data_IF_184906191096
#
_entry.id   IF_184906191096
#
_cell.length_a   1.000
_cell.length_b   1.000
_cell.length_c   1.000
_cell.angle_alpha   90.00
_cell.angle_beta   90.00
_cell.angle_gamma   90.00
#
_symmetry.space_group_name_H-M   'P 1'
#
loop_
_entity.id
_entity.type
_entity.pdbx_description
1 polymer ?
#
# COMPACT_ATOMS: atom_id res chain seq x y z
N UNK A 1 12.91 -15.17 2.96
CA UNK A 1 12.63 -15.53 4.04
C UNK A 1 11.49 -14.48 4.77
N UNK A 2 10.90 -15.04 5.85
CA UNK A 2 9.73 -14.72 5.80
C UNK A 2 10.97 -13.21 7.11
N UNK A 3 9.93 -12.57 7.55
CA UNK A 3 10.37 -11.45 8.94
C UNK A 3 10.24 -12.36 9.98
N UNK A 4 12.02 -12.44 10.49
CA UNK A 4 11.88 -13.33 12.11
C UNK A 4 12.15 -12.54 12.66
N UNK A 5 12.36 -11.18 12.75
CA UNK A 5 12.61 -10.59 14.45
C UNK A 5 11.48 -9.32 14.54
N UNK A 6 11.53 -8.91 15.72
CA UNK A 6 10.18 -7.73 15.73
C UNK A 6 11.77 -6.70 16.56
N UNK A 7 10.98 -5.63 16.15
CA UNK A 7 11.88 -4.28 16.40
C UNK A 7 11.41 -3.70 17.61
N UNK A 8 11.67 -3.79 18.55
CA UNK A 8 11.10 -2.98 20.16
C UNK A 8 11.48 -1.62 20.04
N UNK A 9 10.28 -1.06 21.27
CA UNK A 9 10.26 0.42 21.28
C UNK A 9 11.61 0.91 21.42
N UNK A 10 12.36 0.43 22.08
CA UNK A 10 13.53 0.77 22.12
C UNK A 10 14.50 0.37 21.14
N UNK A 11 14.31 0.15 19.73
CA UNK A 11 15.37 -0.02 19.15
C UNK A 11 15.40 -1.53 18.87
N UNK A 12 15.70 -1.97 19.64
CA UNK A 12 16.30 -3.20 19.85
C UNK A 12 15.59 -4.36 19.09
N UNK A 13 16.02 -5.30 18.27
CA UNK A 13 15.33 -6.00 17.76
C UNK A 13 15.46 -7.83 19.13
N UNK A 14 14.48 -8.48 18.69
CA UNK A 14 14.42 -9.86 18.63
C UNK A 14 13.48 -10.93 18.35
N UNK A 15 13.73 -11.98 18.68
CA UNK A 15 12.94 -13.10 17.08
C UNK A 15 11.68 -12.97 17.54
N UNK A 16 11.18 -13.28 16.81
CA UNK A 16 9.43 -13.53 17.15
C UNK A 16 9.65 -13.82 17.94
N UNK A 17 9.88 -15.32 18.07
CA UNK A 17 9.43 -16.62 18.81
C UNK A 17 9.79 -16.43 19.96
N UNK A 18 10.82 -15.74 20.62
CA UNK A 18 11.18 -15.61 21.67
C UNK A 18 10.24 -14.19 22.16
N UNK A 19 10.20 -13.72 21.61
CA UNK A 19 9.05 -12.37 21.88
C UNK A 19 7.68 -12.91 22.42
N UNK A 20 7.13 -13.93 21.57
CA UNK A 20 6.28 -14.34 22.06
C UNK A 20 5.77 -15.01 22.75
N UNK A 21 7.02 -15.87 23.33
CA UNK A 21 7.29 -16.63 24.37
C UNK A 21 7.21 -15.83 25.80
N UNK A 22 8.57 -15.32 25.97
CA UNK A 22 9.08 -14.36 27.31
C UNK A 22 9.27 -13.04 26.60
N UNK A 23 8.30 -12.58 27.19
CA UNK A 23 9.24 -10.72 26.47
C UNK A 23 10.26 -10.65 27.32
N UNK A 24 11.23 -10.01 26.19
CA UNK A 24 12.88 -9.68 27.10
C UNK A 24 12.82 -8.25 28.43
N UNK A 25 11.51 -7.85 27.99
CA UNK A 25 11.05 -6.31 28.62
C UNK A 25 9.86 -6.82 29.96
N UNK A 26 10.33 -5.95 31.04
CA UNK A 26 9.35 -6.07 32.03
C UNK A 26 7.62 -5.77 31.47
N UNK A 27 7.43 -5.26 30.89
CA UNK A 27 6.17 -5.19 30.28
C UNK A 27 6.41 -4.85 28.68
N UNK A 28 5.04 -5.86 27.82
CA UNK A 28 5.02 -5.93 26.75
C UNK A 28 4.48 -4.39 25.84
N UNK A 29 5.21 -4.54 24.50
CA UNK A 29 4.49 -3.39 23.91
C UNK A 29 2.77 -2.90 23.58
N UNK A 30 2.58 -4.32 23.47
CA UNK A 30 1.45 -4.86 23.19
C UNK A 30 0.81 -6.48 23.82
N UNK A 31 -0.52 -6.12 23.68
CA UNK A 31 -1.25 -7.85 24.33
C UNK A 31 -0.88 -8.96 23.38
N UNK A 32 -0.44 -9.70 23.64
CA UNK A 32 0.02 -10.91 23.16
C UNK A 32 -1.22 -12.02 22.10
N UNK A 33 -2.34 -11.62 22.02
CA UNK A 33 -3.10 -11.95 20.91
C UNK A 33 -2.80 -11.01 19.84
N UNK A 34 -2.67 -9.65 19.97
CA UNK A 34 -2.08 -8.84 18.98
C UNK A 34 -0.90 -9.54 18.05
N UNK A 35 -0.15 -9.44 19.10
CA UNK A 35 1.58 -10.41 18.77
C UNK A 35 1.07 -10.97 18.06
N UNK A 36 0.59 -12.06 18.19
CA UNK A 36 0.12 -13.51 17.50
C UNK A 36 -0.34 -13.04 16.74
N UNK A 37 -1.43 -12.00 16.07
CA UNK A 37 -2.04 -12.35 15.14
C UNK A 37 -1.24 -11.45 14.16
N UNK A 38 0.17 -10.15 14.64
CA UNK A 38 1.02 -9.62 13.44
C UNK A 38 2.14 -10.69 13.51
N UNK A 39 2.69 -11.84 13.97
CA UNK A 39 3.06 -12.24 13.70
C UNK A 39 2.66 -13.77 12.68
N UNK A 40 1.43 -14.19 12.58
CA UNK A 40 0.69 -15.06 11.65
C UNK A 40 0.56 -14.09 10.65
N UNK A 41 0.19 -12.88 10.39
CA UNK A 41 0.18 -11.84 8.99
C UNK A 41 2.01 -12.32 8.15
N UNK A 42 2.73 -12.41 8.64
CA UNK A 42 4.08 -12.38 8.64
C UNK A 42 4.73 -13.51 7.51
N UNK A 43 4.02 -14.53 8.13
CA UNK A 43 3.91 -16.23 7.46
C UNK A 43 3.34 -16.42 6.46
N UNK A 44 3.53 -15.62 5.34
CA UNK A 44 3.18 -15.66 3.97
C UNK A 44 3.97 -16.71 3.33
N UNK A 45 3.69 -18.01 2.80
CA UNK A 45 4.38 -18.69 1.80
C UNK A 45 3.87 -18.51 0.59
N UNK A 46 4.13 -17.88 -0.40
CA UNK A 46 3.48 -18.65 -1.72
C UNK A 46 4.11 -19.19 -2.60
N UNK A 47 3.35 -20.02 -3.52
CA UNK A 47 4.83 -20.51 -4.75
C UNK A 47 4.90 -19.33 -6.39
N UNK A 48 4.36 -18.45 -5.80
CA UNK A 48 4.09 -17.50 -6.95
C UNK A 48 4.38 -16.16 -6.14
N UNK A 49 4.94 -14.99 -6.52
CA UNK A 49 5.12 -13.57 -6.50
C UNK A 49 3.19 -13.34 -6.53
N UNK A 50 2.70 -12.64 -5.75
CA UNK A 50 1.68 -11.78 -5.72
C UNK A 50 1.54 -10.90 -6.94
N UNK A 51 0.34 -10.38 -7.25
CA UNK A 51 0.38 -8.96 -8.16
C UNK A 51 0.74 -7.41 -7.19
N UNK A 52 0.20 -8.27 -5.86
CA UNK A 52 0.59 -6.75 -5.17
C UNK A 52 2.50 -7.14 -4.54
N UNK A 53 2.89 -7.77 -4.65
CA UNK A 53 4.09 -8.16 -4.05
C UNK A 53 4.95 -7.11 -5.60
N UNK A 54 4.91 -7.46 -6.65
CA UNK A 54 5.06 -7.09 -7.92
C UNK A 54 4.94 -5.81 -8.27
N UNK A 55 4.03 -4.92 -7.91
CA UNK A 55 3.80 -3.61 -7.63
C UNK A 55 4.64 -2.79 -6.43
N UNK A 56 5.60 -3.60 -6.11
CA UNK A 56 6.31 -3.04 -5.39
C UNK A 56 7.91 -3.02 -6.11
N UNK A 57 9.07 -2.60 -5.40
CA UNK A 57 10.30 -2.13 -6.02
C UNK A 57 10.90 -3.83 -6.05
N UNK A 58 11.42 -4.44 -7.14
CA UNK A 58 11.55 -5.62 -7.43
C UNK A 58 12.93 -6.25 -6.36
N UNK A 59 13.85 -4.82 -6.15
CA UNK A 59 14.66 -5.11 -5.36
C UNK A 59 14.46 -5.24 -3.69
N UNK A 60 13.13 -4.52 -3.10
CA UNK A 60 12.25 -4.80 -1.73
C UNK A 60 11.81 -6.17 -2.08
N UNK A 61 11.40 -6.68 -2.76
CA UNK A 61 10.47 -7.97 -3.03
C UNK A 61 11.70 -9.27 -3.10
N UNK A 62 13.16 -9.15 -3.11
CA UNK A 62 14.33 -9.99 -3.89
C UNK A 62 14.38 -10.03 -2.20
N UNK A 63 14.79 -8.59 -1.51
CA UNK A 63 15.04 -8.95 -0.50
C UNK A 63 14.05 -9.04 0.68
N UNK A 64 12.90 -8.90 0.90
CA UNK A 64 11.97 -9.87 1.59
C UNK A 64 11.62 -11.28 1.26
N UNK A 65 12.52 -11.84 0.33
CA UNK A 65 12.31 -13.25 -0.05
C UNK A 65 13.76 -14.16 0.23
N UNK A 66 14.64 -13.08 0.30
CA UNK A 66 16.09 -13.60 0.31
C UNK A 66 17.06 -13.46 1.54
N UNK A 67 16.61 -12.42 2.31
CA UNK A 67 16.91 -11.79 3.79
C UNK A 67 16.14 -12.06 5.39
N UNK A 68 16.94 -12.23 6.03
CA UNK A 68 16.08 -12.31 7.23
C UNK A 68 15.91 -10.72 7.78
N UNK A 69 14.76 -10.42 8.21
CA UNK A 69 14.91 -8.67 8.64
C UNK A 69 13.87 -8.81 9.30
N UNK A 70 13.68 -7.57 10.07
CA UNK A 70 12.95 -7.27 11.36
C UNK A 70 11.89 -6.61 11.04
N UNK A 71 10.72 -6.37 11.65
CA UNK A 71 9.57 -5.54 11.62
C UNK A 71 8.70 -4.83 12.70
N UNK A 72 8.77 -3.68 12.66
CA UNK A 72 8.07 -2.70 14.20
C UNK A 72 6.65 -3.23 13.79
N UNK A 73 6.40 -4.09 14.85
CA UNK A 73 5.33 -4.94 15.25
C UNK A 73 3.98 -3.79 15.39
N UNK A 74 4.07 -2.26 15.49
CA UNK A 74 3.32 -1.54 15.91
C UNK A 74 2.44 -1.00 14.80
N UNK A 75 3.85 -0.75 13.71
CA UNK A 75 3.77 -0.30 12.48
C UNK A 75 2.61 -1.78 10.89
N UNK A 76 2.74 -2.60 11.96
CA UNK A 76 2.08 -3.88 11.54
C UNK A 76 0.54 -3.82 11.58
N UNK A 77 0.05 -2.97 12.62
CA UNK A 77 -1.40 -2.91 13.05
C UNK A 77 -2.02 -2.43 12.11
N UNK A 78 -1.95 -1.35 11.27
CA UNK A 78 -2.51 -1.35 9.98
C UNK A 78 -2.39 -1.97 9.07
N UNK A 79 -1.80 -2.97 8.77
CA UNK A 79 -2.15 -3.63 7.50
C UNK A 79 -3.32 -4.93 8.89
N UNK A 80 -3.00 -5.33 10.00
CA UNK A 80 -3.90 -5.98 10.63
C UNK A 80 -5.33 -5.20 10.71
N UNK A 81 -5.33 -4.08 10.73
CA UNK A 81 -6.77 -3.56 10.55
C UNK A 81 -7.06 -3.63 9.04
N UNK A 82 -6.51 -3.15 8.41
CA UNK A 82 -6.97 -3.73 6.58
C UNK A 82 -7.19 -5.39 7.10
N UNK A 83 -7.07 -6.25 7.32
CA UNK A 83 -6.98 -7.61 7.03
C UNK A 83 -8.66 -7.90 8.07
N UNK A 84 -8.84 -6.61 8.74
CA UNK A 84 -10.04 -7.80 9.73
C UNK A 84 -10.83 -6.69 9.11
N UNK A 85 -11.25 -5.72 8.38
CA UNK A 85 -11.92 -5.26 7.78
C UNK A 85 -12.45 -5.92 6.32
N UNK A 86 -11.03 -6.65 5.72
CA UNK A 86 -11.77 -8.06 5.05
C UNK A 86 -12.62 -9.08 5.72
N UNK A 87 -11.68 -9.70 6.82
CA UNK A 87 -12.51 -10.88 7.19
C UNK A 87 -13.85 -10.47 7.75
N UNK A 88 -14.55 -9.46 8.15
CA UNK A 88 -15.58 -8.89 8.36
C UNK A 88 -16.59 -8.58 7.10
N UNK A 89 -16.19 -8.44 6.34
CA UNK A 89 -16.61 -8.25 5.14
C UNK A 89 -16.99 -9.46 4.06
N UNK A 90 -15.85 -10.68 4.07
CA UNK A 90 -16.42 -11.35 3.87
C UNK A 90 -17.36 -12.50 4.12
N UNK A 91 -17.22 -12.24 5.77
CA UNK A 91 -18.52 -13.05 6.78
C UNK A 91 -19.72 -12.80 6.38
N UNK A 92 -20.14 -11.32 5.55
CA UNK A 92 -21.42 -10.73 5.21
C UNK A 92 -21.41 -10.96 3.39
N UNK A 93 -20.70 -10.99 2.96
CA UNK A 93 -21.21 -11.49 1.78
C UNK A 93 -21.83 -12.97 1.73
N UNK A 94 -23.27 -12.25 0.88
CA UNK A 94 -24.14 -13.19 0.33
C UNK A 94 -24.66 -13.31 -1.23
N UNK A 95 -25.31 -14.20 -1.54
CA UNK A 95 -25.73 -14.85 -2.72
C UNK A 95 -25.01 -14.89 -3.90
N UNK A 96 -24.95 -14.01 -4.63
CA UNK A 96 -24.72 -14.34 -5.97
C UNK A 96 -22.89 -13.75 -5.91
N UNK A 97 -22.11 -13.02 -5.01
CA UNK A 97 -21.13 -12.42 -4.80
C UNK A 97 -20.05 -13.56 -4.23
N UNK A 98 -18.66 -13.58 -4.66
CA UNK A 98 -17.81 -14.42 -4.85
C UNK A 98 -17.02 -13.27 -3.87
N UNK A 99 -16.29 -13.77 -2.39
CA UNK A 99 -14.79 -12.95 -1.96
C UNK A 99 -14.15 -14.00 -1.65
N UNK A 100 -13.18 -12.77 -1.67
CA UNK A 100 -11.19 -13.44 -1.15
C UNK A 100 -11.28 -14.77 -1.69
N UNK A 101 -11.52 -14.70 -3.01
CA UNK A 101 -11.26 -15.86 -4.19
C UNK A 101 -9.65 -15.43 -4.47
N UNK A 102 -8.20 -16.55 -4.62
CA UNK A 102 -7.41 -16.53 -5.07
C UNK A 102 -7.30 -17.23 -6.37
N UNK A 103 -7.05 -16.58 -7.43
CA UNK A 103 -6.76 -16.50 -8.76
C UNK A 103 -5.53 -16.35 -9.08
N UNK A 104 -4.91 -17.18 -9.88
CA UNK A 104 -3.24 -17.61 -10.60
C UNK A 104 -3.14 -17.78 -12.20
N UNK A 105 -2.87 -17.31 -12.62
CA UNK A 105 -1.80 -17.82 -14.01
C UNK A 105 -0.56 -18.27 -14.12
N UNK A 106 0.13 -18.06 -14.98
CA UNK A 106 1.54 -18.47 -15.12
C UNK A 106 2.60 -17.66 -14.58
N UNK A 107 1.81 -16.49 -14.50
CA UNK A 107 2.92 -15.25 -14.53
C UNK A 107 3.38 -14.78 -12.72
N UNK A 108 1.63 -15.13 -12.25
CA UNK A 108 1.38 -14.81 -11.03
C UNK A 108 0.15 -14.64 -10.07
N UNK A 109 -0.25 -14.64 -9.01
CA UNK A 109 -1.19 -15.05 -8.46
C UNK A 109 -2.05 -13.82 -7.93
N UNK A 110 -3.23 -13.31 -7.39
CA UNK A 110 -3.83 -12.49 -6.87
C UNK A 110 -5.06 -13.47 -6.37
N UNK A 111 -5.84 -11.98 -4.81
CA UNK A 111 -6.93 -12.77 -4.60
C UNK A 111 -8.00 -11.26 -3.96
N UNK A 112 -9.11 -11.58 -5.31
CA UNK A 112 -9.39 -10.29 -5.10
C UNK A 112 -10.54 -10.76 -3.75
N UNK A 113 -10.96 -8.70 -3.22
CA UNK A 113 -11.54 -9.06 -2.46
C UNK A 113 -13.26 -9.05 -2.30
N UNK A 114 -13.51 -9.00 -4.00
CA UNK A 114 -14.97 -8.88 -4.04
C UNK A 114 -15.69 -9.18 -4.93
N UNK A 115 -16.10 -9.82 -5.98
CA UNK A 115 -17.23 -9.92 -7.02
C UNK A 115 -18.42 -10.28 -7.30
N UNK A 116 -19.46 -9.71 -8.16
CA UNK A 116 -20.76 -10.10 -8.12
C UNK A 116 -21.14 -8.68 -8.15
N UNK A 117 -22.76 -8.58 -8.26
CA UNK A 117 -23.50 -7.70 -8.00
C UNK A 117 -23.42 -6.78 -6.82
N UNK A 118 -22.50 -5.52 -6.35
CA UNK A 118 -22.51 -5.14 -5.26
C UNK A 118 -23.22 -3.74 -5.20
N UNK A 119 -24.26 -3.52 -5.96
CA UNK A 119 -25.48 -2.50 -5.07
C UNK A 119 -26.46 -2.87 -6.69
N UNK A 120 -27.97 -2.79 -6.37
CA UNK A 120 -29.15 -2.66 -6.80
C UNK A 120 -29.01 -2.85 -8.35
N UNK A 121 -28.15 -1.82 -8.80
CA UNK A 121 -27.82 -1.21 -10.10
C UNK A 121 -26.73 -1.49 -10.82
N UNK A 122 -26.03 -2.57 -10.54
CA UNK A 122 -24.57 -3.16 -10.49
C UNK A 122 -24.68 -4.30 -11.34
N UNK A 123 -24.34 -4.09 -12.41
CA UNK A 123 -23.48 -5.34 -13.31
C UNK A 123 -22.67 -5.81 -12.45
N UNK A 124 -22.07 -7.11 -12.76
CA UNK A 124 -20.69 -7.56 -12.65
C UNK A 124 -19.99 -6.92 -11.82
N UNK A 125 -19.64 -6.78 -10.85
CA UNK A 125 -18.29 -5.72 -10.14
C UNK A 125 -17.32 -6.04 -9.71
N UNK A 126 -16.14 -5.96 -10.16
CA UNK A 126 -14.86 -6.28 -9.23
C UNK A 126 -14.79 -5.30 -8.03
N UNK A 127 -14.89 -5.65 -7.05
CA UNK A 127 -14.47 -4.48 -5.99
C UNK A 127 -12.94 -4.69 -4.88
N UNK A 128 -12.91 -3.95 -4.35
CA UNK A 128 -11.57 -4.28 -3.34
C UNK A 128 -11.69 -3.29 -2.24
N UNK A 129 -11.26 -3.80 -1.07
CA UNK A 129 -11.30 -3.11 -0.20
C UNK A 129 -10.05 -2.23 -0.16
N UNK A 130 -10.01 -0.91 0.86
CA UNK A 130 -8.83 -0.54 1.49
C UNK A 130 -8.95 0.39 2.29
N UNK A 131 -8.43 0.38 3.34
CA UNK A 131 -8.12 1.05 4.70
C UNK A 131 -6.59 2.17 4.27
N UNK A 132 -7.37 3.52 4.04
CA UNK A 132 -6.06 4.50 3.90
C UNK A 132 -6.35 5.59 4.86
N UNK A 133 -5.18 6.65 4.02
CA UNK A 133 -5.30 7.31 4.72
C UNK A 133 -5.71 8.93 4.03
N UNK A 134 -6.35 9.74 5.04
CA UNK A 134 -6.64 10.96 3.71
C UNK A 134 -5.61 11.54 3.18
N UNK A 135 -4.48 11.13 3.49
CA UNK A 135 -3.34 11.80 2.19
C UNK A 135 -3.52 10.70 1.18
N UNK A 136 -3.55 9.72 1.66
CA UNK A 136 -3.49 8.83 -0.04
C UNK A 136 -5.01 9.09 -0.94
N UNK A 137 -6.08 9.06 -0.01
CA UNK A 137 -7.29 9.46 -0.57
C UNK A 137 -7.54 10.78 -1.33
N UNK A 138 -6.80 11.89 -0.76
CA UNK A 138 -6.65 13.34 -1.32
C UNK A 138 -5.90 13.38 -2.51
N UNK A 139 -4.88 12.30 -2.63
CA UNK A 139 -4.72 11.84 -3.76
C UNK A 139 -5.12 11.52 -5.38
N UNK A 140 -5.72 10.39 -4.49
CA UNK A 140 -6.37 9.49 -5.12
C UNK A 140 -7.80 9.87 -5.95
N UNK A 141 -8.59 10.64 -5.32
CA UNK A 141 -9.29 11.36 -6.15
C UNK A 141 -9.05 12.78 -6.30
N UNK A 142 -7.64 13.50 -7.02
CA UNK A 142 -7.27 13.88 -7.72
C UNK A 142 -7.61 15.51 -6.72
N UNK A 143 -7.25 15.73 -5.75
CA UNK A 143 -7.60 17.01 -5.13
C UNK A 143 -6.30 17.67 -4.61
N UNK A 144 -6.07 18.87 -5.35
CA UNK A 144 -5.04 19.84 -4.93
C UNK A 144 -5.27 21.23 -4.79
N UNK A 145 -4.37 21.51 -4.03
CA UNK A 145 -4.71 23.08 -3.48
C UNK A 145 -3.57 24.20 -4.80
N UNK A 146 -4.50 25.22 -5.30
CA UNK A 146 -3.91 26.45 -6.25
C UNK A 146 -3.75 27.21 -5.34
N UNK A 147 -3.18 28.37 -5.80
CA UNK A 147 -2.62 29.75 -5.35
C UNK A 147 -3.63 30.78 -5.71
N UNK A 148 -4.44 31.31 -5.60
CA UNK A 148 -5.63 32.22 -6.34
C UNK A 148 -5.13 33.33 -6.26
N UNK A 149 -5.13 34.48 -6.24
CA UNK A 149 -5.00 36.15 -6.52
C UNK A 149 -6.07 36.57 -6.06
N UNK A 150 -5.79 37.25 -4.21
CA UNK A 150 -7.26 37.60 -3.92
C UNK A 150 -7.50 39.51 -4.20
N UNK A 151 -6.63 39.58 -6.01
CA UNK A 151 -7.23 41.37 -5.80
C UNK A 151 -6.40 41.94 -4.89
N UNK A 152 -5.95 41.57 -3.93
CA UNK A 152 -4.91 42.84 -2.82
C UNK A 152 -3.50 42.45 -3.08
N UNK A 153 -3.04 43.63 -2.26
CA UNK A 153 -1.41 43.50 -1.69
C UNK A 153 -1.25 43.30 -0.09
N UNK A 154 0.04 42.87 0.05
CA UNK A 154 0.61 43.03 1.38
C UNK A 154 0.84 44.65 1.48
N UNK A 155 0.12 45.08 2.51
CA UNK A 155 0.45 46.53 3.15
C UNK A 155 1.72 46.48 3.84
N UNK A 156 1.86 45.68 5.00
CA UNK A 156 3.15 45.48 5.24
C UNK A 156 4.08 44.74 5.76
N UNK A 157 5.30 44.35 6.01
CA UNK A 157 6.26 43.04 6.18
C UNK A 157 7.23 43.72 4.88
N UNK A 158 8.48 42.07 4.63
CA UNK A 158 8.46 41.63 3.97
C UNK A 158 8.08 41.61 2.34
N UNK A 159 7.05 41.44 2.57
CA UNK A 159 6.52 41.02 1.18
C UNK A 159 5.16 42.63 0.73
N UNK A 160 5.45 43.71 1.43
CA UNK A 160 4.72 44.74 0.89
C UNK A 160 4.73 45.00 -0.76
N UNK A 161 3.46 45.16 -1.07
CA UNK A 161 3.27 45.34 -2.57
C UNK A 161 3.26 44.22 -3.68
N UNK A 162 3.69 43.32 -2.95
CA UNK A 162 3.64 41.52 -3.46
C UNK A 162 1.60 41.67 -3.53
N UNK A 163 1.54 40.69 -4.29
CA UNK A 163 0.07 40.79 -4.65
C UNK A 163 -0.16 39.13 -3.56
N UNK A 164 -1.46 39.45 -2.94
CA UNK A 164 -1.97 38.60 -1.83
C UNK A 164 -2.66 36.79 -2.30
N UNK A 165 -2.03 35.82 -2.34
CA UNK A 165 -3.04 34.68 -2.38
C UNK A 165 -3.58 34.29 -1.83
N UNK A 166 -4.71 33.39 -1.91
CA UNK A 166 -5.43 32.50 -1.09
C UNK A 166 -5.63 31.38 -1.88
N UNK A 167 -5.18 30.21 -0.76
CA UNK A 167 -5.49 28.79 -1.28
C UNK A 167 -6.33 28.21 -1.45
N UNK A 168 -6.91 27.91 -2.51
CA UNK A 168 -8.18 27.07 -2.93
C UNK A 168 -7.87 25.72 -3.53
N UNK A 169 -9.17 25.24 -3.16
CA UNK A 169 -9.10 23.68 -3.80
C UNK A 169 -9.49 23.63 -4.55
N UNK A 170 -8.62 22.12 -5.91
CA UNK A 170 -9.17 22.30 -7.15
C UNK A 170 -9.48 20.65 -7.10
N UNK A 171 -10.00 19.76 -8.05
CA UNK A 171 -10.20 18.55 -8.59
C UNK A 171 -10.41 18.41 -9.92
N UNK A 172 -9.69 17.29 -10.05
CA UNK A 172 -8.85 17.32 -11.48
C UNK A 172 -9.27 15.52 -11.91
N UNK A 173 -10.07 14.98 -11.27
CA UNK A 173 -10.72 13.56 -10.76
C UNK A 173 -9.93 12.54 -10.62
N UNK A 174 -10.20 11.07 -10.55
CA UNK A 174 -9.18 10.31 -10.14
C UNK A 174 -7.81 10.25 -10.60
N UNK A 175 -6.90 10.17 -9.62
CA UNK A 175 -5.50 10.46 -9.95
C UNK A 175 -4.59 9.20 -9.10
N UNK A 176 -3.62 9.31 -9.97
CA UNK A 176 -2.75 8.60 -8.71
C UNK A 176 -2.77 6.91 -7.92
N UNK A 177 -3.86 6.50 -8.67
CA UNK A 177 -3.75 5.21 -8.43
C UNK A 177 -3.66 3.97 -9.31
N UNK A 178 -2.68 4.12 -10.27
CA UNK A 178 -1.87 3.58 -10.66
C UNK A 178 -1.42 1.71 -10.30
N UNK A 179 -1.02 1.93 -8.38
CA UNK A 179 -1.08 0.94 -8.20
C UNK A 179 -2.05 0.29 -8.05
N UNK A 180 -3.48 0.59 -7.59
CA UNK A 180 -4.58 -0.31 -7.44
C UNK A 180 -5.19 -0.46 -9.04
N UNK A 181 -4.82 0.47 -9.82
CA UNK A 181 -5.47 -0.12 -10.68
C UNK A 181 -4.88 -1.50 -12.10
N UNK A 182 -3.67 -1.02 -11.53
CA UNK A 182 -2.93 -2.73 -12.67
C UNK A 182 -3.45 -3.28 -11.61
N UNK A 183 -3.87 -3.37 -9.95
CA UNK A 183 -3.83 -4.72 -9.28
C UNK A 183 -5.75 -5.17 -9.88
N UNK A 184 -6.30 -3.71 -9.79
CA UNK A 184 -7.88 -4.68 -10.32
C UNK A 184 -7.90 -5.03 -11.82
N UNK A 185 -7.18 -4.34 -12.51
CA UNK A 185 -7.30 -4.59 -13.85
C UNK A 185 -6.77 -6.20 -14.55
N UNK A 186 -5.93 -6.56 -13.33
CA UNK A 186 -4.98 -7.82 -13.57
C UNK A 186 -5.88 -9.13 -12.57
N UNK A 187 -6.78 -8.53 -12.04
CA UNK A 187 -7.97 -9.87 -11.18
C UNK A 187 -9.22 -9.55 -12.47
N UNK A 188 -9.32 -8.62 -12.71
CA UNK A 188 -10.35 -8.85 -13.77
C UNK A 188 -9.83 -9.40 -14.95
N UNK A 189 -8.44 -9.54 -15.49
CA UNK A 189 -8.38 -10.14 -16.53
C UNK A 189 -8.13 -11.67 -16.01
N UNK A 190 -7.67 -11.84 -15.02
CA UNK A 190 -7.78 -13.63 -14.34
C UNK A 190 -9.33 -14.06 -14.29
N UNK A 191 -10.09 -13.38 -13.91
CA UNK A 191 -11.79 -13.25 -13.72
C UNK A 191 -12.10 -13.83 -15.78
N UNK A 192 -11.94 -12.75 -16.43
CA UNK A 192 -12.43 -13.12 -17.66
C UNK A 192 -11.84 -13.99 -18.39
N UNK A 193 -11.03 -14.34 -17.79
CA UNK A 193 -10.04 -16.02 -18.35
C UNK A 193 -10.95 -17.22 -17.79
N UNK A 194 -11.80 -17.06 -17.20
CA UNK A 194 -12.28 -17.92 -16.63
C UNK A 194 -14.43 -17.97 -16.63
N UNK A 195 -14.29 -17.25 -18.04
CA UNK A 195 -15.54 -16.83 -18.35
C UNK A 195 -16.43 -15.47 -17.51
N UNK A 196 -15.68 -14.96 -16.48
CA UNK A 196 -16.63 -14.43 -15.48
C UNK A 196 -16.89 -12.79 -16.18
N UNK A 197 -18.05 -12.02 -16.46
CA UNK A 197 -17.73 -10.84 -17.23
C UNK A 197 -17.71 -9.93 -16.08
N UNK A 198 -16.78 -8.78 -16.47
CA UNK A 198 -16.45 -7.94 -15.53
C UNK A 198 -16.69 -6.31 -15.78
N UNK A 199 -18.19 -5.84 -15.48
CA UNK A 199 -18.73 -4.79 -15.72
C UNK A 199 -17.79 -3.54 -15.46
N UNK A 200 -17.51 -3.32 -14.61
CA UNK A 200 -16.75 -2.51 -13.61
C UNK A 200 -15.65 -2.55 -12.46
N UNK A 201 -15.14 -1.94 -12.13
CA UNK A 201 -14.32 -2.02 -11.38
C UNK A 201 -14.52 -0.80 -10.14
N UNK A 202 -14.25 -1.28 -8.72
CA UNK A 202 -14.48 -0.65 -7.89
C UNK A 202 -13.59 -0.17 -6.87
N UNK A 203 -13.31 0.89 -6.00
CA UNK A 203 -12.72 0.48 -4.87
C UNK A 203 -13.34 1.23 -3.67
N UNK A 204 -13.66 0.61 -2.35
CA UNK A 204 -14.26 0.79 -1.53
C UNK A 204 -13.16 1.06 -0.49
N UNK A 205 -12.93 2.60 -0.26
CA UNK A 205 -11.69 3.49 0.45
C UNK A 205 -12.25 3.93 1.99
N UNK A 206 -11.76 2.78 2.78
CA UNK A 206 -12.02 3.50 4.31
C UNK A 206 -10.72 4.54 4.67
N UNK A 207 -11.44 5.85 4.98
CA UNK A 207 -10.43 7.07 5.80
C UNK A 207 -10.12 6.57 7.17
N UNK A 208 -9.04 5.53 7.23
CA UNK A 208 -8.59 5.85 9.02
C UNK A 208 -8.46 6.97 9.59
N UNK A 209 -8.53 8.05 9.46
CA UNK A 209 -8.21 9.14 10.06
C UNK A 209 -8.86 10.36 9.43
N UNK A 210 -10.14 10.38 9.06
CA UNK A 210 -11.39 11.34 8.61
C UNK A 210 -11.59 12.03 9.21
N UNK A 211 -11.85 11.79 10.52
CA UNK A 211 -12.30 12.85 12.05
C UNK A 211 -10.95 13.53 12.55
N UNK A 212 -10.22 13.69 12.11
CA UNK A 212 -8.78 14.68 12.24
C UNK A 212 -8.97 16.13 11.38
N UNK A 213 -8.61 16.78 11.96
CA UNK A 213 -8.38 18.25 11.57
C UNK A 213 -7.30 18.09 10.28
N UNK A 214 -6.48 16.76 9.96
CA UNK A 214 -5.63 17.27 8.79
C UNK A 214 -6.72 16.09 7.57
N UNK A 215 -7.56 15.63 7.84
CA UNK A 215 -8.39 14.95 6.88
C UNK A 215 -9.06 16.24 6.24
N UNK A 216 -9.38 17.00 7.34
CA UNK A 216 -10.46 18.14 6.75
C UNK A 216 -9.21 18.95 5.82
N UNK A 217 -8.45 18.98 6.49
CA UNK A 217 -7.46 20.20 5.67
C UNK A 217 -7.20 19.64 4.29
N UNK A 218 -7.09 18.23 4.11
CA UNK A 218 -7.07 17.58 2.65
C UNK A 218 -8.13 17.34 1.80
N UNK A 219 -9.47 18.08 2.27
CA UNK A 219 -10.54 18.34 2.16
C UNK A 219 -10.80 16.68 2.04
N UNK A 220 -10.86 15.82 3.01
CA UNK A 220 -11.77 14.50 2.88
C UNK A 220 -12.60 14.80 4.38
N UNK A 221 -13.73 14.26 4.02
CA UNK A 221 -15.20 14.70 4.89
C UNK A 221 -15.78 13.49 5.39
N UNK A 222 -15.46 12.24 4.00
CA UNK A 222 -16.13 10.80 5.03
C UNK A 222 -15.54 10.24 5.38
N UNK A 223 -16.00 8.94 5.89
CA UNK A 223 -15.31 7.50 6.54
C UNK A 223 -14.79 6.91 5.32
N UNK A 224 -15.64 6.97 4.29
CA UNK A 224 -15.77 5.89 2.70
C UNK A 224 -15.60 6.60 2.11
N UNK A 225 -15.73 5.89 1.04
CA UNK A 225 -15.12 6.37 -0.54
C UNK A 225 -15.66 5.29 -1.77
N UNK A 226 -16.38 5.67 -2.33
CA UNK A 226 -16.39 4.62 -3.60
C UNK A 226 -15.41 4.81 -4.70
N UNK A 227 -14.45 4.73 -5.29
CA UNK A 227 -13.66 5.38 -6.36
C UNK A 227 -13.50 4.13 -7.49
N UNK A 228 -14.23 4.56 -8.70
CA UNK A 228 -13.94 3.79 -9.90
C UNK A 228 -13.04 3.69 -10.46
N UNK A 229 -12.60 1.99 -10.71
CA UNK A 229 -11.26 2.10 -11.47
C UNK A 229 -11.15 1.92 -12.71
N UNK A 230 -11.02 2.92 -13.97
CA UNK A 230 -10.86 2.66 -15.04
C UNK A 230 -10.55 1.34 -15.80
N UNK A 231 -11.02 0.61 -17.08
CA UNK A 231 -9.97 -0.07 -17.59
C UNK A 231 -8.80 0.67 -18.25
N UNK A 232 -7.91 -0.03 -18.11
CA UNK A 232 -6.58 0.00 -19.02
C UNK A 232 -6.19 -1.16 -19.50
N UNK A 233 -5.32 -0.59 -20.99
CA UNK A 233 -4.99 -2.05 -21.65
C UNK A 233 -4.46 -3.27 -21.09
N UNK A 234 -4.92 -4.46 -21.42
CA UNK A 234 -4.85 -5.83 -20.67
C UNK A 234 -3.31 -6.05 -21.06
N UNK A 235 -3.02 -5.50 -22.40
CA UNK A 235 -1.49 -5.87 -23.60
C UNK A 235 -0.58 -5.10 -22.46
N UNK A 236 -0.44 -3.84 -21.87
CA UNK A 236 0.14 -2.81 -20.73
C UNK A 236 -0.10 -3.62 -19.64
N UNK A 237 -0.87 -3.84 -18.85
CA UNK A 237 -0.70 -4.62 -17.60
C UNK A 237 -0.04 -5.82 -17.39
N UNK A 238 -0.57 -6.69 -18.68
CA UNK A 238 0.03 -8.46 -18.30
C UNK A 238 1.58 -8.05 -19.20
N UNK A 239 2.15 -6.86 -19.74
CA UNK A 239 3.75 -6.19 -19.89
C UNK A 239 4.13 -6.08 -18.61
N UNK A 240 3.84 -5.20 -18.01
CA UNK A 240 4.18 -4.58 -16.92
C UNK A 240 4.41 -5.78 -15.94
N UNK A 241 3.57 -6.60 -15.57
CA UNK A 241 3.14 -7.57 -14.13
C UNK A 241 4.02 -8.50 -14.44
N UNK A 242 4.23 -9.02 -16.06
CA UNK A 242 4.78 -10.04 -17.17
C UNK A 242 6.62 -9.69 -16.74
N UNK A 243 7.15 -8.05 -17.16
CA UNK A 243 8.62 -8.02 -16.96
C UNK A 243 8.72 -7.85 -15.45
N UNK A 244 7.73 -7.74 -14.36
CA UNK A 244 8.42 -7.49 -13.15
C UNK A 244 8.45 -8.46 -12.54
N UNK A 245 7.20 -9.48 -12.66
CA UNK A 245 8.06 -11.28 -12.56
C UNK A 245 8.96 -11.64 -12.90
N UNK A 246 9.77 -11.55 -13.84
CA UNK A 246 10.70 -12.42 -14.63
C UNK A 246 12.57 -11.42 -14.30
N UNK A 247 11.92 -10.44 -13.64
CA UNK A 247 13.53 -9.60 -13.16
C UNK A 247 12.86 -9.93 -11.74
N UNK A 248 12.55 -10.47 -10.98
CA UNK A 248 12.27 -11.33 -10.02
C UNK A 248 12.66 -12.79 -10.19
N UNK A 249 12.25 -13.44 -10.62
CA UNK A 249 12.06 -14.64 -10.46
C UNK A 249 14.49 -14.89 -11.37
N UNK A 250 14.36 -14.28 -12.49
CA UNK A 250 16.32 -14.07 -12.86
C UNK A 250 16.94 -13.66 -11.89
N UNK A 251 16.54 -12.62 -10.57
CA UNK A 251 17.39 -12.33 -9.94
C UNK A 251 17.07 -13.48 -8.62
N UNK A 252 16.37 -14.14 -8.59
CA UNK A 252 16.13 -15.24 -7.41
C UNK A 252 17.53 -16.56 -8.05
N UNK A 253 17.18 -16.79 -8.97
CA UNK A 253 18.02 -17.91 -9.61
C UNK A 253 18.90 -17.64 -9.30
N UNK A 254 19.99 -16.09 -9.94
CA UNK A 254 20.59 -16.05 -10.39
C UNK A 254 21.52 -15.69 -8.56
N UNK A 255 20.75 -15.34 -7.86
CA UNK A 255 21.06 -15.22 -6.40
C UNK A 255 21.59 -13.56 -6.22
N UNK A 256 21.12 -12.91 -7.34
CA UNK A 256 21.57 -11.46 -7.58
C UNK A 256 20.75 -10.42 -7.30
N UNK A 257 21.19 -9.14 -6.56
CA UNK A 257 20.79 -8.44 -5.81
C UNK A 257 20.26 -7.51 -7.49
N UNK A 258 18.52 -7.32 -7.52
CA UNK A 258 18.25 -6.34 -8.68
C UNK A 258 18.75 -4.64 -8.21
N UNK A 259 18.80 -4.28 -9.44
CA UNK A 259 19.03 -2.70 -9.80
C UNK A 259 17.98 -2.32 -8.52
N UNK A 260 18.74 -1.06 -8.10
CA UNK A 260 18.03 0.08 -7.06
C UNK A 260 16.48 0.42 -7.61
N UNK A 261 15.64 0.42 -6.78
CA UNK A 261 14.02 0.36 -6.94
C UNK A 261 13.69 2.26 -7.28
N UNK A 262 13.01 2.04 -8.50
CA UNK A 262 12.97 3.58 -9.10
C UNK A 262 12.70 4.26 -8.10
N UNK A 263 12.90 6.14 -8.61
CA UNK A 263 11.99 7.01 -8.03
C UNK A 263 11.33 7.14 -7.49
N UNK A 264 10.04 6.10 -8.38
CA UNK A 264 8.62 6.04 -8.03
C UNK A 264 8.31 5.65 -7.30
N UNK A 265 9.17 4.00 -7.35
CA UNK A 265 8.93 2.61 -6.30
C UNK A 265 9.37 2.87 -4.74
N UNK A 266 10.59 3.75 -4.73
CA UNK A 266 11.15 4.24 -3.28
C UNK A 266 10.30 5.93 -3.00
N UNK A 267 9.36 5.81 -3.60
CA UNK A 267 8.74 7.53 -3.06
C UNK A 267 9.57 8.91 -2.70
N UNK A 268 10.79 8.78 -4.17
CA UNK A 268 11.76 9.62 -3.91
C UNK A 268 12.24 9.56 -2.74
N UNK A 269 13.03 8.42 -2.52
CA UNK A 269 13.79 7.98 -0.59
C UNK A 269 12.76 7.77 0.37
N UNK A 270 11.68 8.21 0.38
CA UNK A 270 10.54 8.40 1.64
C UNK A 270 10.86 7.18 1.96
N UNK A 271 10.47 6.08 1.31
CA UNK A 271 10.08 4.90 1.43
C UNK A 271 11.46 4.54 2.39
N UNK A 272 12.62 4.16 1.50
CA UNK A 272 14.03 4.06 1.90
C UNK A 272 14.17 4.05 3.68
N UNK A 273 13.58 5.59 3.96
CA UNK A 273 13.94 6.02 5.26
C UNK A 273 12.83 5.78 6.44
N UNK A 274 11.31 5.22 6.25
CA UNK A 274 10.51 4.97 7.33
C UNK A 274 10.03 4.28 6.41
N UNK A 275 9.72 3.39 5.49
CA UNK A 275 8.53 2.34 5.39
C UNK A 275 9.01 1.09 4.38
N UNK A 276 9.96 1.02 4.54
CA UNK A 276 10.74 -0.11 3.74
C UNK A 276 11.73 -0.82 4.73
N UNK A 277 10.51 -1.91 4.82
CA UNK A 277 11.63 -2.94 5.94
C UNK A 277 12.53 -3.37 5.71
N UNK A 278 13.04 -3.65 4.54
CA UNK A 278 14.52 -4.59 4.23
C UNK A 278 15.65 -3.39 3.61
N UNK A 279 15.38 -2.31 4.21
CA UNK A 279 15.72 -1.02 4.24
C UNK A 279 17.58 -0.84 4.99
N UNK A 280 17.35 -1.89 6.18
CA UNK A 280 18.72 -2.48 6.44
C UNK A 280 19.92 -3.22 5.50
N UNK A 281 18.75 -4.01 4.79
CA UNK A 281 19.89 -5.09 4.20
C UNK A 281 19.64 -4.53 3.04
N UNK A 282 19.73 -3.06 2.31
CA UNK A 282 19.64 -2.59 1.17
C UNK A 282 20.78 -1.89 1.30
N UNK A 283 21.68 -2.08 0.43
CA UNK A 283 22.98 -1.04 0.46
C UNK A 283 22.57 0.34 0.54
N UNK A 284 21.77 0.75 -1.15
CA UNK A 284 21.32 2.36 -0.98
C UNK A 284 20.63 2.43 0.28
N UNK A 285 19.40 1.32 0.85
CA UNK A 285 18.84 2.01 1.88
C UNK A 285 19.54 2.59 3.03
N UNK A 286 21.04 1.42 3.24
CA UNK A 286 21.88 2.10 4.26
C UNK A 286 22.27 3.40 4.04
N UNK A 287 22.95 3.30 2.90
CA UNK A 287 23.39 4.93 2.07
C UNK A 287 22.77 5.56 2.65
N UNK A 288 21.40 5.91 2.47
CA UNK A 288 20.22 7.00 2.81
C UNK A 288 20.53 7.50 4.18
N UNK A 289 20.82 6.60 5.23
CA UNK A 289 20.64 6.67 6.52
C UNK A 289 21.64 7.13 6.91
N UNK A 290 23.25 6.97 6.55
CA UNK A 290 24.07 7.03 6.86
C UNK A 290 24.39 8.78 6.37
N UNK A 291 23.99 9.28 5.49
CA UNK A 291 24.03 10.62 4.79
C UNK A 291 23.18 11.66 5.61
N UNK A 292 22.03 11.19 6.18
CA UNK A 292 20.94 11.86 7.20
C UNK A 292 21.65 12.34 8.43
N UNK A 293 22.26 11.04 9.22
CA UNK A 293 22.66 11.07 10.20
C UNK A 293 24.17 11.89 10.16
N UNK A 294 24.83 12.02 9.28
CA UNK A 294 26.15 12.76 9.11
C UNK A 294 25.51 14.13 9.19
N UNK A 295 24.28 14.79 8.37
CA UNK A 295 24.05 15.70 8.46
C UNK A 295 23.26 16.64 9.74
N UNK A 296 22.87 15.49 10.60
CA UNK A 296 22.38 15.84 11.85
C UNK A 296 22.75 16.39 13.48
N UNK A 297 24.43 15.70 13.29
CA UNK A 297 25.69 15.38 13.85
C UNK A 297 26.15 16.79 13.48
#
# INVERSE_FOLDING_TARGET
>A
MPATKFICPDGSSVTVLKCLNKCPRIERCMFLPTLRAVAASLDRKLPKATVTELLCGTRETYLKNTTEYAVNPQQQLYALHGTAVHTINEAHTEGNMLSEERLADEITSGQFDLYGQIADYDDATLGDFKVTSSYKLMRALGYYKVDVLTGEVYKTGARKGQPKTRKEWRMDGVKHLLDWAIQLNYYRMLLEARGFKVDSMKIQALCRDYNLRIASERNISKPAYIIPINKISDRWVKLYVSEKAKRLQAALDNNALPPVCTAKERWHDRKCLGYCAVAENCPYGRMLKEKIQVKAA
#
